data_IF_307684022340
#
_entry.id   IF_307684022340
#
_cell.length_a   1.000
_cell.length_b   1.000
_cell.length_c   1.000
_cell.angle_alpha   90.00
_cell.angle_beta   90.00
_cell.angle_gamma   90.00
#
_symmetry.space_group_name_H-M   'P 1'
#
loop_
_entity.id
_entity.type
_entity.pdbx_description
1 polymer ?
#
# COMPACT_ATOMS: atom_id res chain seq x y z
N UNK A 1 -18.16 12.96 -6.29
CA UNK A 1 -17.10 12.11 -7.16
C UNK A 1 -18.18 10.84 -7.09
N UNK A 2 -19.13 10.13 -8.67
CA UNK A 2 -19.46 8.90 -8.67
C UNK A 2 -18.78 7.66 -9.47
N UNK A 3 -18.60 6.88 -9.30
CA UNK A 3 -18.23 6.11 -9.70
C UNK A 3 -18.80 4.76 -9.79
N UNK A 4 -18.43 3.73 -10.73
CA UNK A 4 -19.14 2.56 -10.92
C UNK A 4 -18.31 1.46 -10.02
N UNK A 5 -19.12 0.72 -9.03
CA UNK A 5 -18.43 0.03 -8.54
C UNK A 5 -18.56 -1.58 -8.80
N UNK A 6 -17.43 -2.57 -8.94
CA UNK A 6 -17.56 -3.98 -9.22
C UNK A 6 -16.68 -4.77 -8.09
N UNK A 7 -17.55 -5.51 -8.03
CA UNK A 7 -17.52 -6.15 -7.23
C UNK A 7 -16.50 -7.61 -7.64
N UNK A 8 -15.15 -7.74 -7.96
CA UNK A 8 -14.47 -9.35 -8.47
C UNK A 8 -14.34 -10.15 -7.55
N UNK A 9 -13.96 -11.33 -7.58
CA UNK A 9 -13.83 -12.46 -6.99
C UNK A 9 -12.58 -12.05 -6.45
N UNK A 10 -12.24 -12.18 -4.73
CA UNK A 10 -10.56 -12.65 -4.83
C UNK A 10 -10.70 -14.30 -4.17
N UNK A 11 -11.34 -14.82 -4.38
CA UNK A 11 -11.08 -16.48 -3.77
C UNK A 11 -9.89 -16.32 -2.48
N UNK A 12 -10.45 -16.35 -1.37
CA UNK A 12 -11.42 -16.03 -0.62
C UNK A 12 -11.87 -14.13 -0.46
N UNK A 13 -12.81 -14.10 -0.64
CA UNK A 13 -13.41 -12.72 -0.54
C UNK A 13 -13.90 -12.17 -1.93
N UNK A 14 -13.93 -10.38 -2.01
CA UNK A 14 -14.36 -10.23 -2.69
C UNK A 14 -13.35 -8.53 -2.83
N UNK A 15 -12.53 -8.38 -3.83
CA UNK A 15 -11.95 -7.37 -4.92
C UNK A 15 -12.76 -6.27 -5.39
N UNK A 16 -13.06 -4.92 -4.32
CA UNK A 16 -13.67 -4.00 -4.86
C UNK A 16 -12.99 -3.14 -5.69
N UNK A 17 -13.66 -2.60 -7.03
CA UNK A 17 -12.91 -2.00 -8.05
C UNK A 17 -13.63 -0.91 -8.48
N UNK A 18 -13.25 0.34 -8.15
CA UNK A 18 -14.21 1.54 -8.27
C UNK A 18 -13.80 2.19 -9.72
N UNK A 19 -14.52 2.14 -10.71
CA UNK A 19 -14.46 2.24 -12.07
C UNK A 19 -14.84 4.19 -11.96
N UNK A 20 -13.80 5.14 -12.05
CA UNK A 20 -13.82 6.58 -11.99
C UNK A 20 -14.07 7.02 -13.48
N UNK A 21 -14.64 8.51 -13.96
CA UNK A 21 -14.86 8.70 -15.20
C UNK A 21 -13.32 8.60 -15.73
N UNK A 22 -13.47 8.41 -17.51
CA UNK A 22 -12.30 7.86 -18.21
C UNK A 22 -11.42 9.78 -17.90
N UNK A 23 -11.84 10.91 -18.32
CA UNK A 23 -11.42 12.15 -17.79
C UNK A 23 -10.31 12.17 -16.61
N UNK A 24 -11.07 11.75 -15.48
CA UNK A 24 -10.18 11.79 -14.13
C UNK A 24 -8.99 11.07 -14.51
N UNK A 25 -9.53 9.67 -14.60
CA UNK A 25 -7.85 8.83 -14.69
C UNK A 25 -7.04 8.82 -15.47
N UNK A 26 -7.52 9.46 -17.13
CA UNK A 26 -6.62 10.44 -17.79
C UNK A 26 -5.60 11.45 -17.22
N UNK A 27 -6.19 12.25 -16.74
CA UNK A 27 -5.71 13.52 -15.94
C UNK A 27 -4.78 12.82 -14.64
N UNK A 28 -5.15 11.94 -13.51
CA UNK A 28 -4.89 11.24 -13.21
C UNK A 28 -3.44 10.78 -13.41
N UNK A 29 -3.52 10.31 -14.74
CA UNK A 29 -2.30 9.56 -15.42
C UNK A 29 -1.14 10.94 -15.96
N UNK A 30 -1.94 11.65 -16.25
CA UNK A 30 -0.84 12.42 -16.78
C UNK A 30 -0.27 13.24 -15.11
N UNK A 31 -0.85 13.31 -13.91
CA UNK A 31 -0.23 14.24 -13.04
C UNK A 31 0.93 13.14 -12.14
N UNK A 32 0.50 11.79 -12.34
CA UNK A 32 1.29 11.10 -11.90
C UNK A 32 2.70 10.76 -13.08
N UNK A 33 2.91 11.08 -14.21
CA UNK A 33 3.81 11.03 -15.37
C UNK A 33 4.56 12.48 -14.70
N UNK A 34 4.24 13.79 -14.69
CA UNK A 34 4.51 14.71 -14.08
C UNK A 34 5.69 14.82 -12.85
N UNK A 35 4.98 14.63 -12.00
CA UNK A 35 5.22 14.33 -10.06
C UNK A 35 5.50 13.33 -9.84
N UNK A 36 5.74 11.79 -10.30
CA UNK A 36 6.59 10.43 -9.53
C UNK A 36 7.48 11.11 -9.11
N UNK A 37 8.63 11.93 -10.00
CA UNK A 37 9.92 11.96 -9.08
C UNK A 37 10.22 12.09 -7.49
N UNK A 38 9.26 13.27 -7.27
CA UNK A 38 8.83 14.04 -6.12
C UNK A 38 8.10 13.08 -5.19
N UNK A 39 7.74 11.96 -5.43
CA UNK A 39 6.92 11.06 -4.51
C UNK A 39 8.16 9.87 -4.60
N UNK A 40 8.73 9.87 -5.71
CA UNK A 40 9.80 8.45 -5.02
C UNK A 40 11.35 9.21 -4.70
N UNK A 41 11.41 10.16 -4.70
CA UNK A 41 12.72 11.08 -3.37
C UNK A 41 12.21 10.61 -1.98
N UNK A 42 10.69 11.14 -1.68
CA UNK A 42 10.08 11.04 -0.54
C UNK A 42 10.30 9.87 0.04
N UNK A 43 9.49 8.64 -1.08
CA UNK A 43 9.75 7.55 -0.40
C UNK A 43 11.00 6.86 -0.69
N UNK A 44 11.63 7.00 -1.18
CA UNK A 44 12.93 6.31 -1.16
C UNK A 44 13.30 4.47 -1.16
N UNK A 45 13.92 4.23 -0.67
CA UNK A 45 14.18 2.47 -0.40
C UNK A 45 13.00 2.04 0.22
N UNK A 46 12.64 3.01 1.41
CA UNK A 46 11.76 2.72 2.72
C UNK A 46 10.49 2.26 1.85
N UNK A 47 9.84 3.06 0.72
CA UNK A 47 8.87 2.67 0.19
C UNK A 47 8.30 2.18 -1.07
N UNK A 48 8.45 0.71 -1.46
CA UNK A 48 8.62 0.03 -2.81
C UNK A 48 7.58 0.48 -3.68
N UNK A 49 6.04 0.19 -3.30
CA UNK A 49 5.09 1.16 -3.61
C UNK A 49 4.91 1.76 -4.38
N UNK A 50 6.24 2.92 -4.20
CA UNK A 50 6.49 4.58 -5.28
C UNK A 50 6.81 4.43 -6.54
N UNK A 51 7.19 3.08 -7.19
CA UNK A 51 7.54 2.50 -8.27
C UNK A 51 8.64 3.06 -8.33
N UNK A 52 9.60 3.26 -7.47
CA UNK A 52 10.94 3.31 -7.68
C UNK A 52 11.42 2.32 -8.58
N UNK A 53 12.47 2.55 -9.72
CA UNK A 53 13.16 1.65 -10.80
C UNK A 53 13.94 0.68 -10.04
N UNK A 54 13.41 -0.47 -10.04
CA UNK A 54 14.22 -1.75 -9.62
C UNK A 54 14.49 -2.06 -8.50
N UNK A 55 13.14 -1.24 -7.43
CA UNK A 55 12.76 -0.88 -6.01
C UNK A 55 12.57 -2.37 -5.38
N UNK A 56 11.93 -3.14 -6.13
CA UNK A 56 11.26 -4.68 -5.71
C UNK A 56 12.18 -5.85 -6.23
N UNK A 57 13.56 -5.57 -6.89
CA UNK A 57 14.66 -6.58 -7.14
C UNK A 57 15.18 -6.18 -5.64
N UNK A 58 15.82 -4.84 -5.92
CA UNK A 58 17.32 -4.30 -4.68
C UNK A 58 16.45 -4.73 -3.42
N UNK A 59 15.37 -4.63 -2.97
CA UNK A 59 14.42 -4.92 -2.03
C UNK A 59 14.91 -6.71 -1.70
N UNK A 60 14.26 -7.23 -2.38
CA UNK A 60 14.71 -8.75 -2.75
C UNK A 60 16.33 -8.71 -1.87
N UNK A 61 16.74 -8.56 -3.13
CA UNK A 61 18.40 -8.36 -3.08
C UNK A 61 19.03 -8.07 -1.54
N UNK A 62 18.69 -6.60 -0.98
CA UNK A 62 19.03 -6.42 0.27
C UNK A 62 18.59 -7.47 1.07
N UNK A 63 17.31 -7.97 1.36
CA UNK A 63 16.58 -8.89 2.12
C UNK A 63 17.50 -10.12 2.16
N UNK A 64 17.83 -10.72 1.18
CA UNK A 64 18.53 -12.26 0.82
C UNK A 64 19.95 -11.93 1.58
N UNK A 65 20.65 -10.54 1.35
CA UNK A 65 22.31 -10.29 1.74
C UNK A 65 22.07 -10.24 3.35
N UNK A 66 21.13 -9.80 3.94
CA UNK A 66 20.77 -9.44 5.34
C UNK A 66 20.99 -10.74 6.30
N UNK A 67 19.40 -11.86 5.25
CA UNK A 67 19.53 -12.85 6.16
C UNK A 67 20.71 -13.42 5.72
N UNK A 68 21.48 -14.02 4.66
CA UNK A 68 22.71 -14.36 5.29
C UNK A 68 23.67 -13.79 5.53
N UNK A 69 23.82 -12.66 6.71
CA UNK A 69 24.32 -12.03 7.44
C UNK A 69 24.16 -12.23 8.29
N UNK A 70 22.64 -12.25 9.10
CA UNK A 70 22.40 -12.89 10.16
C UNK A 70 22.45 -14.08 10.22
N UNK A 71 22.22 -15.17 9.28
CA UNK A 71 22.26 -16.67 9.53
C UNK A 71 24.26 -16.82 10.41
N UNK A 72 24.80 -16.18 9.17
CA UNK A 72 26.28 -16.70 9.76
C UNK A 72 27.05 -15.99 10.96
N UNK A 73 25.83 -14.49 11.44
CA UNK A 73 26.72 -14.05 13.09
C UNK A 73 25.89 -15.13 13.82
N UNK A 74 24.62 -15.53 14.33
CA UNK A 74 23.96 -16.71 14.52
C UNK A 74 24.65 -17.69 14.55
N UNK A 75 24.81 -18.42 14.00
CA UNK A 75 25.42 -19.59 14.27
C UNK A 75 25.00 -20.78 14.65
N UNK A 76 25.17 -20.84 15.75
CA UNK A 76 24.87 -22.27 16.84
C UNK A 76 24.75 -21.52 18.04
N UNK A 77 24.01 -20.12 18.02
CA UNK A 77 24.12 -19.44 19.10
C UNK A 77 23.02 -19.07 19.40
N UNK A 78 21.75 -19.73 20.52
CA UNK A 78 20.25 -19.57 20.42
C UNK A 78 20.10 -18.02 21.08
N UNK A 79 20.97 -17.33 21.50
CA UNK A 79 20.82 -15.78 22.22
C UNK A 79 20.76 -15.04 20.74
N UNK A 80 21.35 -15.71 19.93
CA UNK A 80 21.34 -14.59 18.46
C UNK A 80 20.14 -14.85 17.51
N UNK A 81 19.35 -15.81 17.97
CA UNK A 81 18.23 -16.38 17.19
C UNK A 81 17.28 -15.22 16.49
N UNK A 82 16.87 -15.32 15.23
CA UNK A 82 16.41 -14.32 14.38
C UNK A 82 15.09 -14.72 13.82
N UNK A 83 14.26 -13.88 12.84
CA UNK A 83 13.46 -14.03 12.40
C UNK A 83 12.39 -13.12 11.28
N UNK A 84 12.02 -13.07 10.73
CA UNK A 84 11.16 -12.41 10.19
C UNK A 84 9.48 -12.04 10.22
N UNK A 85 8.99 -11.23 10.51
CA UNK A 85 7.78 -10.87 10.83
C UNK A 85 7.23 -10.11 9.21
N UNK A 86 5.72 -10.74 9.55
CA UNK A 86 5.25 -10.37 7.81
C UNK A 86 4.25 -9.83 8.45
N UNK A 87 3.57 -8.64 8.11
CA UNK A 87 2.72 -8.13 8.31
C UNK A 87 0.97 -7.42 7.23
N UNK A 88 0.59 -8.11 7.37
CA UNK A 88 -0.52 -7.47 6.02
C UNK A 88 -1.52 -6.88 6.70
N UNK A 89 -2.06 -5.94 5.69
CA UNK A 89 -2.88 -5.06 6.12
C UNK A 89 -4.11 -5.51 4.95
N UNK A 90 -5.49 -5.94 6.37
CA UNK A 90 -6.90 -6.12 6.44
C UNK A 90 -7.48 -5.15 5.07
N UNK A 91 -7.53 -4.93 4.00
CA UNK A 91 -8.58 -4.33 3.41
C UNK A 91 -7.75 -2.61 2.67
N UNK A 92 -6.54 -3.07 2.76
CA UNK A 92 -5.27 -1.95 3.11
C UNK A 92 -5.61 -0.62 2.75
N UNK A 93 -6.42 -0.57 1.13
CA UNK A 93 -6.91 0.30 -0.14
C UNK A 93 -7.75 1.57 0.93
N UNK A 94 -8.65 0.88 1.24
CA UNK A 94 -10.38 0.74 1.90
C UNK A 94 -9.97 1.46 3.24
N UNK A 95 -9.36 0.88 3.95
CA UNK A 95 -8.98 1.68 5.42
C UNK A 95 -7.97 2.18 5.74
N UNK A 96 -6.89 2.33 4.68
CA UNK A 96 -6.41 3.74 4.91
C UNK A 96 -6.51 5.15 5.20
N UNK A 97 -6.40 5.45 6.20
CA UNK A 97 -7.23 6.96 6.79
C UNK A 97 -6.68 8.20 5.68
N UNK A 98 -7.60 8.67 4.92
CA UNK A 98 -7.70 9.24 3.86
C UNK A 98 -6.62 10.88 4.32
N UNK A 99 -7.61 11.22 5.62
CA UNK A 99 -7.32 12.43 5.66
C UNK A 99 -5.64 12.95 6.36
N UNK A 100 -5.41 11.42 7.15
CA UNK A 100 -4.13 11.23 6.82
C UNK A 100 -3.07 11.33 5.69
N UNK A 101 -3.59 10.46 4.64
CA UNK A 101 -3.15 10.40 3.08
C UNK A 101 -2.76 11.57 2.51
N UNK A 102 -3.95 12.92 2.71
CA UNK A 102 -3.94 14.33 1.81
C UNK A 102 -3.03 14.76 2.43
N UNK A 103 -2.77 15.13 3.47
CA UNK A 103 -1.89 15.68 4.71
C UNK A 103 -0.40 15.17 4.31
N UNK A 104 -0.45 14.44 3.96
CA UNK A 104 1.17 13.84 3.92
C UNK A 104 1.41 14.01 2.69
N UNK A 105 0.23 13.87 1.52
CA UNK A 105 0.52 14.34 0.51
C UNK A 105 1.18 16.18 0.56
N UNK A 106 0.36 16.71 1.17
CA UNK A 106 0.48 18.45 1.02
C UNK A 106 2.25 18.35 1.47
N UNK A 107 2.71 17.66 2.43
CA UNK A 107 4.12 17.87 2.88
C UNK A 107 4.68 17.13 1.55
N UNK A 108 4.73 15.85 1.57
CA UNK A 108 5.77 14.85 1.28
C UNK A 108 5.82 14.91 -0.31
N UNK A 109 4.68 15.78 -1.18
CA UNK A 109 4.23 15.15 -2.35
C UNK A 109 3.81 16.59 -2.66
N UNK A 110 3.76 17.93 -2.84
CA UNK A 110 3.20 19.04 -2.62
C UNK A 110 2.53 19.28 -4.31
N UNK A 111 3.18 18.33 -5.37
CA UNK A 111 3.01 18.88 -6.75
C UNK A 111 1.20 18.07 -7.19
N UNK A 112 1.34 17.05 -6.42
CA UNK A 112 0.21 16.48 -6.87
C UNK A 112 -0.95 16.52 -5.63
N UNK A 113 -0.79 17.67 -4.84
CA UNK A 113 -1.34 17.79 -3.34
C UNK A 113 -2.70 17.99 -3.97
N UNK A 114 -3.05 19.45 -4.83
CA UNK A 114 -3.76 19.52 -4.79
C UNK A 114 -4.82 18.87 -5.73
N UNK A 115 -4.43 18.28 -6.89
CA UNK A 115 -5.03 17.52 -7.37
C UNK A 115 -6.13 16.25 -6.46
N UNK A 116 -4.95 15.79 -5.98
CA UNK A 116 -5.19 14.73 -4.82
C UNK A 116 -6.48 15.43 -3.63
N UNK A 117 -6.48 16.32 -3.25
CA UNK A 117 -7.11 17.05 -2.20
C UNK A 117 -8.34 16.90 -3.14
N UNK A 118 -8.63 17.82 -4.31
CA UNK A 118 -9.93 18.23 -5.15
C UNK A 118 -10.44 16.70 -5.54
N UNK A 119 -10.22 15.43 -5.94
CA UNK A 119 -10.51 13.87 -5.63
C UNK A 119 -10.59 13.62 -4.61
N UNK A 120 -10.42 13.86 -3.52
CA UNK A 120 -10.63 12.44 -2.60
C UNK A 120 -10.74 13.39 -0.98
N UNK A 121 -11.20 14.52 -1.49
CA UNK A 121 -11.32 15.40 0.13
C UNK A 121 -12.93 15.39 0.88
N UNK A 122 -13.59 14.49 0.10
CA UNK A 122 -15.30 14.18 0.20
C UNK A 122 -15.43 13.03 0.10
N UNK A 123 -16.12 12.49 0.02
CA UNK A 123 -16.86 11.38 -0.07
C UNK A 123 -17.79 10.88 -1.61
N UNK A 124 -17.12 9.85 -2.01
CA UNK A 124 -17.64 9.34 -3.48
C UNK A 124 -18.90 8.66 -3.21
N UNK A 125 -19.32 8.79 -4.40
CA UNK A 125 -20.64 7.57 -4.24
C UNK A 125 -20.21 6.73 -5.44
N UNK A 126 -20.34 5.12 -4.78
CA UNK A 126 -19.89 4.09 -5.50
C UNK A 126 -21.13 3.89 -5.74
N UNK A 127 -21.59 3.13 -6.87
CA UNK A 127 -22.82 2.31 -7.31
C UNK A 127 -22.51 1.34 -8.02
N UNK A 128 -23.26 0.35 -6.80
CA UNK A 128 -22.95 -1.10 -7.29
C UNK A 128 -24.41 -1.93 -8.13
N UNK A 129 -24.05 -2.27 -8.91
CA UNK A 129 -25.51 -3.10 -9.47
C UNK A 129 -25.03 -4.62 -9.17
N UNK A 130 -26.59 -4.92 -8.15
CA UNK A 130 -26.64 -6.27 -8.07
C UNK A 130 -27.88 -6.90 -9.27
N UNK A 131 -27.85 -8.06 -8.72
CA UNK A 131 -29.44 -9.06 -9.22
C UNK A 131 -30.89 -8.20 -8.95
N UNK A 132 -31.03 -7.48 -7.46
CA UNK A 132 -32.05 -7.02 -6.70
C UNK A 132 -32.03 -4.95 -7.38
N UNK A 133 -31.18 -4.71 -8.10
CA UNK A 133 -31.21 -3.37 -8.20
C UNK A 133 -29.28 -2.60 -7.91
N UNK A 134 -29.73 -1.04 -7.90
CA UNK A 134 -28.75 -0.54 -7.20
C UNK A 134 -28.43 -0.17 -6.36
N UNK A 135 -27.07 -0.70 -5.36
CA UNK A 135 -27.06 0.25 -4.13
C UNK A 135 -25.97 1.60 -4.86
N UNK A 136 -26.39 2.22 -3.49
CA UNK A 136 -24.91 2.96 -3.42
C UNK A 136 -23.76 3.08 -2.24
N UNK A 137 -22.75 2.68 -2.29
CA UNK A 137 -21.90 3.10 -0.97
C UNK A 137 -21.13 4.18 -0.71
N UNK A 138 -20.76 5.14 -0.07
CA UNK A 138 -20.04 5.88 0.31
C UNK A 138 -18.81 5.37 0.54
N UNK A 139 -17.86 6.44 -0.20
CA UNK A 139 -16.47 5.87 -0.05
C UNK A 139 -15.99 6.88 0.89
N UNK A 140 -16.10 6.99 2.32
CA UNK A 140 -15.50 7.64 3.26
C UNK A 140 -13.95 7.89 3.54
N UNK A 141 -12.91 6.34 3.55
CA UNK A 141 -12.00 6.10 3.78
C UNK A 141 -11.44 4.98 2.78
N UNK A 142 -9.88 5.58 2.67
CA UNK A 142 -9.12 5.07 1.88
C UNK A 142 -8.83 5.77 0.56
N UNK A 143 -8.15 4.88 -0.50
CA UNK A 143 -7.99 5.38 -2.10
C UNK A 143 -8.94 4.53 -3.00
N UNK A 144 -9.46 4.75 -3.80
CA UNK A 144 -9.89 4.21 -4.86
C UNK A 144 -9.14 3.27 -5.34
N UNK A 145 -9.21 2.13 -5.32
CA UNK A 145 -9.05 0.85 -6.25
C UNK A 145 -9.08 0.46 -8.08
N UNK A 146 -7.64 1.10 -8.52
CA UNK A 146 -8.47 1.30 -10.03
C UNK A 146 -7.80 2.63 -10.24
N UNK A 147 -8.04 2.99 -9.31
CA UNK A 147 -7.95 5.19 -9.69
C UNK A 147 -6.02 5.19 -9.82
N UNK A 148 -5.59 5.33 -11.15
CA UNK A 148 -4.07 5.51 -11.00
C UNK A 148 -3.27 6.40 -10.06
N UNK A 149 -3.93 6.88 -9.21
CA UNK A 149 -3.28 7.85 -8.31
C UNK A 149 -3.14 7.13 -6.37
N UNK A 150 -4.33 5.87 -6.94
CA UNK A 150 -4.38 5.45 -5.60
C UNK A 150 -3.21 4.63 -4.45
N UNK A 151 -2.60 3.91 -5.64
CA UNK A 151 -1.37 3.08 -5.30
C UNK A 151 -0.17 4.52 -4.30
N UNK A 152 -0.02 5.40 -5.24
CA UNK A 152 1.08 6.45 -4.87
C UNK A 152 0.47 7.28 -3.27
N UNK A 153 -0.81 7.24 -3.70
CA UNK A 153 -1.59 8.06 -2.00
C UNK A 153 -1.58 6.91 -1.35
N UNK A 154 -1.63 5.46 -1.05
CA UNK A 154 -2.03 4.42 -0.19
C UNK A 154 -0.47 4.28 0.25
N UNK A 155 1.21 4.68 -0.96
CA UNK A 155 2.17 4.73 -0.54
C UNK A 155 2.66 5.88 0.39
N UNK A 156 2.21 7.18 0.33
CA UNK A 156 2.53 8.00 0.90
C UNK A 156 1.76 7.98 2.37
N UNK A 157 0.44 7.73 2.43
CA UNK A 157 -0.14 7.18 3.90
C UNK A 157 0.33 6.48 4.76
N UNK A 158 1.22 5.77 4.03
CA UNK A 158 1.55 4.86 5.25
C UNK A 158 3.13 5.02 5.53
N UNK A 159 3.85 5.63 4.68
CA UNK A 159 5.25 6.22 4.60
C UNK A 159 5.90 6.86 5.80
N UNK A 160 5.03 7.37 7.30
CA UNK A 160 5.19 7.53 7.95
C UNK A 160 5.56 6.68 9.64
N UNK A 161 4.47 6.05 8.78
CA UNK A 161 4.11 4.45 9.91
C UNK A 161 5.89 3.62 9.59
N UNK A 162 6.38 3.22 8.07
CA UNK A 162 7.52 2.65 7.68
C UNK A 162 8.55 3.46 8.55
N UNK A 163 8.80 4.54 8.19
CA UNK A 163 9.80 5.81 8.89
C UNK A 163 10.07 5.45 10.31
N UNK A 164 8.49 5.18 11.02
CA UNK A 164 8.83 4.94 12.71
C UNK A 164 8.64 3.59 13.03
N UNK A 165 8.89 2.58 12.28
CA UNK A 165 9.22 1.23 12.26
C UNK A 165 10.59 0.97 12.18
N UNK A 166 11.17 1.94 11.81
CA UNK A 166 12.94 2.22 11.46
C UNK A 166 13.45 3.07 12.37
N UNK A 167 13.06 4.06 12.61
CA UNK A 167 13.10 4.42 13.91
C UNK A 167 13.18 4.27 15.40
N UNK A 168 12.77 3.25 15.57
CA UNK A 168 12.16 2.63 17.08
C UNK A 168 13.45 1.69 17.12
N UNK A 169 14.72 1.41 16.27
CA UNK A 169 15.49 0.29 16.69
C UNK A 169 16.72 0.88 16.57
N UNK A 170 16.78 1.24 18.02
CA UNK A 170 18.44 1.36 18.35
C UNK A 170 19.64 0.04 18.46
N UNK A 171 18.83 -1.34 17.93
CA UNK A 171 19.61 -2.23 18.22
C UNK A 171 18.63 -3.77 17.31
N UNK A 172 18.31 -3.31 16.32
CA UNK A 172 17.77 -4.70 15.11
C UNK A 172 18.13 -3.37 13.91
N UNK A 173 18.97 -4.37 12.89
CA UNK A 173 19.44 -4.28 11.58
C UNK A 173 18.60 -4.89 10.49
N UNK A 174 17.36 -4.32 10.66
CA UNK A 174 16.62 -4.84 9.19
C UNK A 174 15.98 -3.81 8.41
N UNK A 175 16.14 -4.30 6.76
CA UNK A 175 15.13 -3.50 5.85
C UNK A 175 14.33 -4.49 5.29
N UNK A 176 13.03 -2.81 6.20
CA UNK A 176 11.48 -3.60 6.03
C UNK A 176 11.38 -2.97 4.54
N UNK A 177 11.71 -4.71 3.25
CA UNK A 177 10.94 -4.78 2.30
C UNK A 177 9.31 -4.53 1.90
N UNK A 178 8.34 -3.44 1.43
CA UNK A 178 7.09 -3.62 1.73
C UNK A 178 7.30 -4.31 0.27
N UNK A 179 6.64 -5.51 -0.01
CA UNK A 179 6.19 -6.03 -1.20
C UNK A 179 4.40 -5.93 -1.50
N UNK A 180 3.81 -5.31 -2.24
CA UNK A 180 2.64 -5.40 -2.47
C UNK A 180 2.44 -6.35 -3.86
N UNK A 181 2.37 -7.34 -3.84
CA UNK A 181 2.04 -8.42 -5.34
C UNK A 181 0.27 -8.23 -5.58
N UNK A 182 -0.13 -8.01 -6.30
CA UNK A 182 -1.21 -7.89 -6.48
C UNK A 182 -1.25 -9.14 -7.41
N UNK A 183 -1.13 -10.37 -7.12
CA UNK A 183 -0.99 -11.30 -7.96
C UNK A 183 -1.75 -12.83 -6.77
N UNK A 184 -2.67 -13.26 -7.54
CA UNK A 184 -2.49 -14.76 -7.21
C UNK A 184 -2.04 -15.44 -6.46
N UNK A 185 -1.23 -15.84 -5.30
CA UNK A 185 -0.20 -16.55 -4.57
C UNK A 185 -1.33 -17.73 -4.60
N UNK A 186 -1.35 -18.61 -5.57
CA UNK A 186 -1.39 -20.06 -5.36
C UNK A 186 -0.11 -20.77 -5.22
N UNK A 187 -0.04 -22.00 -3.94
CA UNK A 187 0.95 -22.81 -4.10
C UNK A 187 2.29 -22.08 -2.87
N UNK A 188 1.97 -22.54 -1.73
CA UNK A 188 3.01 -22.40 -0.55
C UNK A 188 2.26 -22.87 0.81
N UNK A 189 1.91 -24.63 0.78
CA UNK A 189 1.64 -25.09 2.42
C UNK A 189 2.66 -24.62 3.52
N UNK A 190 2.79 -24.02 4.00
CA UNK A 190 3.34 -23.27 5.62
C UNK A 190 2.26 -22.69 6.21
N UNK A 191 2.59 -23.49 7.18
CA UNK A 191 1.52 -23.32 8.93
C UNK A 191 1.19 -21.61 9.32
N UNK A 192 0.55 -20.41 8.70
CA UNK A 192 0.39 -19.61 9.20
C UNK A 192 -0.43 -19.80 10.81
N UNK A 193 0.61 -19.24 11.64
CA UNK A 193 -0.05 -19.38 13.26
C UNK A 193 -0.78 -17.88 13.30
N UNK A 194 -2.13 -17.33 12.85
CA UNK A 194 -2.86 -16.33 12.99
C UNK A 194 -2.83 -15.82 14.68
N UNK A 195 -2.33 -15.30 15.41
CA UNK A 195 -2.62 -14.44 16.33
C UNK A 195 -3.97 -14.04 16.13
N UNK A 196 -5.27 -14.26 16.81
CA UNK A 196 -6.43 -13.58 17.18
C UNK A 196 -6.01 -13.12 18.55
N UNK A 197 -6.13 -11.65 18.78
CA UNK A 197 -6.50 -11.03 20.01
C UNK A 197 -8.03 -10.92 20.15
N UNK A 198 -8.16 -11.89 21.49
CA UNK A 198 -9.68 -12.23 21.52
C UNK A 198 -10.42 -10.68 22.82
N UNK A 199 -11.43 -10.27 22.13
CA UNK A 199 -11.89 -8.87 23.07
C UNK A 199 -12.87 -10.05 24.08
#
# INVERSE_FOLDING_TARGET
>A
MACRLVALDKCPGVHPVGIGEAIRRLLGKAVMKETREELQEACGANQLCSGLMGGLEGGIHAMRELWKTLTQEAGNDPEKAFGTLLIDAENAFNTANRTAGLWNARILWPRASTFLFNCYRGDAELFLRGTHGTTTISSREGWMQEDPMSMAGYAITILPLVRALQGSESGQTESETQSEASGSSQAAGEKQTRMRESR
#
